data_IF_064653835011
#
_entry.id   IF_064653835011
#
_cell.length_a   1.000
_cell.length_b   1.000
_cell.length_c   1.000
_cell.angle_alpha   90.00
_cell.angle_beta   90.00
_cell.angle_gamma   90.00
#
_symmetry.space_group_name_H-M   'P 1'
#
loop_
_entity.id
_entity.type
_entity.pdbx_description
1 polymer ?
#
# COMPACT_ATOMS: atom_id res chain seq x y z
N UNK A 1 2.60 3.86 -9.34
CA UNK A 1 3.49 2.80 -8.09
C UNK A 1 3.10 3.90 -6.82
N UNK A 2 2.99 3.16 -5.55
CA UNK A 2 2.99 3.62 -4.59
C UNK A 2 4.41 2.93 -3.98
N UNK A 3 5.12 3.53 -2.81
CA UNK A 3 6.19 2.78 -2.03
C UNK A 3 5.27 2.88 -0.48
N UNK A 4 5.72 1.28 -0.09
CA UNK A 4 4.93 1.46 1.75
C UNK A 4 6.63 1.38 2.29
N UNK A 5 6.90 2.43 2.85
CA UNK A 5 8.31 2.41 3.91
C UNK A 5 7.95 2.11 5.61
N UNK A 6 8.71 1.33 5.80
CA UNK A 6 8.81 1.19 7.52
C UNK A 6 8.54 2.23 8.30
N UNK A 7 9.26 3.60 7.99
CA UNK A 7 8.77 5.01 8.31
C UNK A 7 9.92 5.08 9.90
N UNK A 8 10.83 3.82 9.72
CA UNK A 8 11.38 3.92 10.77
C UNK A 8 12.92 4.24 11.31
N UNK A 9 13.16 3.46 10.17
CA UNK A 9 14.95 3.20 9.33
C UNK A 9 15.29 4.82 9.14
N UNK A 10 16.12 5.59 10.12
CA UNK A 10 17.00 6.53 9.46
C UNK A 10 18.49 6.71 9.05
N UNK A 11 17.91 6.19 7.25
CA UNK A 11 19.33 6.33 7.07
C UNK A 11 19.31 7.78 6.08
N UNK A 12 20.42 8.56 6.34
CA UNK A 12 20.19 9.71 5.36
C UNK A 12 20.11 9.38 3.71
N UNK A 13 19.56 9.83 2.97
CA UNK A 13 18.91 9.82 1.62
C UNK A 13 18.77 8.44 1.16
N UNK A 14 18.62 7.72 2.03
CA UNK A 14 17.60 6.22 1.84
C UNK A 14 16.27 5.68 2.31
N UNK A 15 15.50 5.20 1.62
CA UNK A 15 14.50 4.69 2.37
C UNK A 15 14.74 3.14 2.11
N UNK A 16 13.72 2.48 3.60
CA UNK A 16 13.89 1.04 3.69
C UNK A 16 12.20 0.91 2.85
N UNK A 17 12.43 -0.44 1.82
CA UNK A 17 11.37 -0.46 1.31
C UNK A 17 10.51 -1.56 1.82
N UNK A 18 9.61 -1.89 2.50
CA UNK A 18 8.68 -3.42 3.04
C UNK A 18 8.18 -3.85 1.95
N UNK A 19 7.05 -2.97 1.10
CA UNK A 19 6.40 -3.14 -0.30
C UNK A 19 6.27 -2.32 -1.26
N UNK A 20 5.66 -2.90 -2.39
CA UNK A 20 5.44 -1.90 -3.59
C UNK A 20 4.12 -2.13 -3.57
N UNK A 21 2.94 -1.31 -4.13
CA UNK A 21 1.71 -1.28 -4.71
C UNK A 21 1.71 -0.65 -6.10
N UNK A 22 1.25 -1.32 -7.27
CA UNK A 22 0.82 -1.41 -8.72
C UNK A 22 0.02 -1.08 -8.60
N UNK A 23 -0.35 -0.27 -9.91
CA UNK A 23 -1.75 0.67 -10.20
C UNK A 23 -3.14 0.00 -10.09
N UNK A 24 -2.64 -1.26 -10.68
CA UNK A 24 -4.03 -2.30 -10.63
C UNK A 24 -4.44 -3.05 -9.58
N UNK A 25 -3.82 -2.37 -8.10
CA UNK A 25 -3.87 -3.16 -6.62
C UNK A 25 -2.94 -4.19 -6.43
N UNK A 26 -2.13 -4.74 -7.20
CA UNK A 26 -0.84 -5.75 -7.01
C UNK A 26 -0.21 -4.98 -6.14
N UNK A 27 0.51 -5.97 -4.95
CA UNK A 27 1.25 -5.33 -4.25
C UNK A 27 2.71 -6.50 -3.97
N UNK A 28 3.70 -5.94 -4.29
CA UNK A 28 4.61 -6.80 -4.38
C UNK A 28 5.78 -6.72 -2.91
N UNK A 29 5.80 -7.67 -2.46
CA UNK A 29 6.72 -7.78 -1.36
C UNK A 29 8.44 -8.35 -1.64
N UNK A 30 9.15 -7.62 -1.06
CA UNK A 30 10.39 -8.50 -1.56
C UNK A 30 11.05 -9.06 -0.67
N UNK A 31 11.62 -10.45 -1.41
CA UNK A 31 11.98 -11.17 -0.30
C UNK A 31 12.84 -10.96 0.96
N UNK A 32 13.22 -9.86 1.30
CA UNK A 32 14.16 -9.00 1.97
C UNK A 32 14.34 -7.38 1.79
N UNK A 33 14.35 -6.63 2.78
CA UNK A 33 13.91 -5.58 3.28
C UNK A 33 14.90 -4.68 2.08
N UNK A 34 13.93 -3.67 0.81
CA UNK A 34 15.10 -3.11 -0.02
C UNK A 34 15.44 -1.59 0.46
N UNK A 35 16.36 -1.60 0.18
CA UNK A 35 16.67 0.00 0.23
C UNK A 35 17.08 0.76 -1.11
N UNK A 36 16.90 1.69 -0.63
CA UNK A 36 16.55 2.85 -2.28
C UNK A 36 17.21 3.70 -1.67
N UNK A 37 17.97 4.42 -2.73
CA UNK A 37 18.74 5.53 -2.19
C UNK A 37 18.51 6.69 -3.40
N UNK A 38 18.49 7.79 -3.10
CA UNK A 38 18.11 8.87 -3.91
C UNK A 38 18.92 8.52 -5.06
N UNK A 39 18.22 8.60 -6.29
CA UNK A 39 18.54 8.85 -7.62
C UNK A 39 18.09 7.07 -8.71
N UNK A 40 17.90 6.02 -7.53
CA UNK A 40 17.35 4.91 -7.78
C UNK A 40 16.19 4.96 -8.66
N UNK A 41 15.55 4.29 -9.76
CA UNK A 41 14.73 3.89 -10.06
C UNK A 41 13.97 3.04 -10.15
N UNK A 42 12.88 2.48 -10.02
CA UNK A 42 11.95 1.15 -9.78
C UNK A 42 11.52 1.42 -11.44
N UNK A 43 11.53 0.10 -11.75
CA UNK A 43 10.26 -0.22 -13.01
C UNK A 43 9.88 -1.47 -13.36
N UNK A 44 8.98 -1.70 -13.43
CA UNK A 44 7.68 -3.17 -13.66
C UNK A 44 8.14 -3.16 -14.97
N UNK A 45 8.75 -4.43 -15.58
CA UNK A 45 9.38 -5.05 -16.63
C UNK A 45 9.28 -6.88 -16.75
N UNK A 46 8.29 -7.08 -17.96
CA UNK A 46 8.42 -8.58 -18.18
C UNK A 46 7.50 -9.42 -17.01
N UNK A 47 7.06 -8.81 -15.67
CA UNK A 47 6.45 -9.62 -14.84
C UNK A 47 7.33 -9.74 -13.26
N UNK A 48 8.71 -8.83 -13.40
CA UNK A 48 9.85 -8.61 -12.59
C UNK A 48 9.86 -7.09 -11.93
N UNK A 49 10.20 -6.79 -11.28
CA UNK A 49 10.16 -5.56 -10.32
C UNK A 49 12.01 -5.84 -10.13
N UNK A 50 11.86 -4.15 -10.83
CA UNK A 50 13.50 -4.03 -11.57
C UNK A 50 14.07 -2.58 -10.40
N UNK A 51 15.42 -2.52 -10.40
CA UNK A 51 16.00 -1.63 -9.64
C UNK A 51 17.05 -0.89 -10.61
N UNK A 52 16.84 0.23 -11.06
CA UNK A 52 17.97 0.84 -11.69
C UNK A 52 18.76 2.00 -10.80
N UNK A 53 20.15 1.48 -10.33
CA UNK A 53 20.61 2.35 -9.49
C UNK A 53 21.74 3.66 -10.28
N UNK A 54 21.76 4.73 -9.55
CA UNK A 54 22.76 5.91 -10.06
C UNK A 54 23.65 4.89 -10.24
N UNK A 55 24.08 5.16 -11.83
CA UNK A 55 24.89 4.62 -12.54
C UNK A 55 24.69 3.16 -13.22
N UNK A 56 23.78 3.18 -13.65
CA UNK A 56 22.79 2.15 -14.27
C UNK A 56 22.93 0.59 -14.38
N UNK A 57 23.50 0.35 -13.26
CA UNK A 57 23.41 -0.50 -12.43
C UNK A 57 21.58 -1.28 -12.60
N UNK A 58 21.57 -2.57 -12.90
CA UNK A 58 20.54 -3.04 -12.71
C UNK A 58 20.43 -4.58 -12.11
N UNK A 59 19.51 -4.60 -11.31
CA UNK A 59 19.34 -5.77 -10.11
C UNK A 59 17.38 -5.79 -10.61
N UNK A 60 17.16 -6.96 -10.74
CA UNK A 60 16.02 -8.11 -10.56
C UNK A 60 15.92 -8.05 -8.88
N UNK A 61 14.61 -7.53 -8.78
CA UNK A 61 14.14 -7.94 -7.32
C UNK A 61 13.45 -9.21 -7.21
N UNK A 62 13.77 -9.97 -6.43
CA UNK A 62 13.19 -11.72 -5.89
C UNK A 62 11.91 -10.78 -4.79
N UNK A 63 10.65 -11.51 -5.14
CA UNK A 63 9.92 -11.48 -3.99
C UNK A 63 8.60 -12.33 -4.72
N UNK A 64 7.38 -11.99 -3.55
CA UNK A 64 6.39 -12.15 -4.54
C UNK A 64 5.56 -11.34 -4.60
N UNK A 65 4.53 -11.50 -5.51
CA UNK A 65 3.09 -10.56 -5.65
C UNK A 65 1.78 -11.56 -5.18
N UNK A 66 1.03 -10.28 -4.48
CA UNK A 66 -0.48 -10.74 -3.90
C UNK A 66 -1.55 -9.42 -4.01
N UNK A 67 -2.49 -10.09 -4.31
CA UNK A 67 -3.05 -8.80 -4.37
C UNK A 67 -3.99 -8.75 -2.68
N UNK A 68 -4.03 -7.23 -2.53
CA UNK A 68 -4.27 -6.75 -1.27
C UNK A 68 -6.01 -6.63 -0.77
N UNK A 69 -6.17 -7.58 -0.28
CA UNK A 69 -7.70 -7.37 0.34
C UNK A 69 -8.05 -5.85 0.81
N UNK A 70 -8.52 -4.81 0.43
CA UNK A 70 -9.12 -4.03 1.01
C UNK A 70 -10.71 -4.00 1.52
N UNK A 71 -10.57 -4.47 3.01
CA UNK A 71 -11.88 -4.32 3.35
C UNK A 71 -12.35 -3.12 3.78
N UNK A 72 -13.11 -2.61 2.59
CA UNK A 72 -14.30 -1.54 2.86
C UNK A 72 -14.74 -1.43 4.24
N UNK A 73 -14.87 -0.10 4.88
CA UNK A 73 -15.62 -0.22 6.01
C UNK A 73 -17.09 -0.32 5.81
N UNK A 74 -17.43 -1.30 6.40
CA UNK A 74 -19.25 -1.25 6.08
C UNK A 74 -20.22 0.06 6.21
N UNK A 75 -20.23 0.34 5.13
CA UNK A 75 -21.47 1.39 4.83
C UNK A 75 -22.70 1.54 6.10
N UNK A 76 -22.39 2.03 7.21
CA UNK A 76 -23.04 2.35 8.41
C UNK A 76 -24.10 3.13 7.79
N UNK A 77 -24.88 2.10 7.44
CA UNK A 77 -26.53 2.51 7.34
C UNK A 77 -26.94 3.26 8.14
N UNK A 78 -27.31 4.74 8.57
CA UNK A 78 -28.09 5.34 9.08
C UNK A 78 -29.26 4.44 9.57
N UNK A 79 -28.87 4.24 11.31
CA UNK A 79 -30.14 3.41 12.14
C UNK A 79 -30.96 4.17 11.23
N UNK A 80 -32.56 2.93 11.22
CA UNK A 80 -33.84 3.59 10.83
C UNK A 80 -34.23 4.54 12.20
N UNK A 81 -34.85 5.49 11.95
CA UNK A 81 -35.29 6.59 13.12
C UNK A 81 -36.85 5.47 13.48
N UNK A 82 -36.60 5.88 15.13
CA UNK A 82 -37.33 5.05 16.03
C UNK A 82 -38.51 5.52 15.78
N UNK A 83 -39.51 4.28 15.71
CA UNK A 83 -41.01 4.58 15.14
C UNK A 83 -41.44 5.38 16.37
N UNK A 84 -41.96 6.38 16.49
CA UNK A 84 -42.73 6.97 17.28
C UNK A 84 -44.02 5.77 17.55
N UNK A 85 -43.90 5.74 18.54
CA UNK A 85 -45.57 5.14 19.20
C UNK A 85 -46.41 6.14 19.26
N UNK A 86 -47.58 6.47 18.77
CA UNK A 86 -49.02 6.73 18.39
C UNK A 86 -49.54 7.30 20.03
N UNK A 87 -49.38 7.99 21.04
CA UNK A 87 -50.16 7.67 21.98
C UNK A 87 -49.59 8.97 23.42
N UNK A 88 -48.74 9.80 22.84
CA UNK A 88 -48.58 10.58 23.97
C UNK A 88 -49.44 11.93 23.48
N UNK A 89 -50.30 12.08 24.11
CA UNK A 89 -51.53 13.50 23.91
C UNK A 89 -51.62 13.55 25.72
N UNK A 90 -50.89 15.02 26.08
CA UNK A 90 -50.60 15.65 27.35
C UNK A 90 -52.50 15.99 27.59
N UNK A 91 -52.53 15.66 28.52
CA UNK A 91 -53.81 16.56 29.45
C UNK A 91 -54.15 17.90 29.53
#
# INVERSE_FOLDING_TARGET
>A
MRLIADGSTPLPRAVLVDALEHDDGYTFEPASPLFLAAGDRLRFEGGALVVLRDGGVRHDLVGDWYWRCRVRPAHRSPLPPARRTPGDTPL
#
